data_IF_402199737514
#
_entry.id   IF_402199737514
#
_cell.length_a   1.000
_cell.length_b   1.000
_cell.length_c   1.000
_cell.angle_alpha   90.00
_cell.angle_beta   90.00
_cell.angle_gamma   90.00
#
_symmetry.space_group_name_H-M   'P 1'
#
loop_
_entity.id
_entity.type
_entity.pdbx_description
1 polymer ?
#
# COMPACT_ATOMS: atom_id res chain seq x y z
N UNK A 1 -4.41 -24.06 -7.03
CA UNK A 1 -4.62 -23.86 -5.68
C UNK A 1 -6.11 -24.67 -5.34
N UNK A 2 -6.14 -25.59 -4.58
CA UNK A 2 -7.51 -26.18 -4.12
C UNK A 2 -7.88 -24.99 -3.18
N UNK A 3 -8.80 -24.06 -3.00
CA UNK A 3 -9.29 -23.22 -1.69
C UNK A 3 -10.15 -24.23 -1.24
N UNK A 4 -9.72 -24.70 0.28
CA UNK A 4 -10.67 -25.22 1.00
C UNK A 4 -11.64 -23.98 1.22
N UNK A 5 -12.79 -24.47 1.24
CA UNK A 5 -13.77 -23.73 2.08
C UNK A 5 -13.59 -23.53 3.40
N UNK A 6 -13.49 -22.56 4.17
CA UNK A 6 -13.20 -22.83 5.76
C UNK A 6 -14.70 -23.29 6.21
N UNK A 7 -14.39 -23.58 7.28
CA UNK A 7 -15.38 -24.56 8.12
C UNK A 7 -16.51 -23.40 8.64
N UNK A 8 -17.58 -23.51 8.23
CA UNK A 8 -18.63 -22.78 9.07
C UNK A 8 -18.62 -22.07 10.78
N UNK A 9 -18.30 -21.44 11.18
CA UNK A 9 -18.37 -21.07 12.69
C UNK A 9 -17.94 -19.63 12.58
N UNK A 10 -18.97 -18.80 13.35
CA UNK A 10 -18.91 -17.84 14.39
C UNK A 10 -17.95 -17.11 14.03
N UNK A 11 -16.85 -17.89 14.62
CA UNK A 11 -15.28 -16.96 14.88
C UNK A 11 -14.74 -16.87 13.80
N UNK A 12 -14.98 -17.93 12.74
CA UNK A 12 -14.30 -18.10 11.17
C UNK A 12 -14.70 -16.27 10.44
N UNK A 13 -16.08 -15.92 10.32
CA UNK A 13 -17.29 -15.26 9.96
C UNK A 13 -16.24 -13.88 10.47
N UNK A 14 -16.42 -14.08 11.76
CA UNK A 14 -15.80 -12.27 12.19
C UNK A 14 -14.49 -12.55 11.40
N UNK A 15 -13.50 -13.14 12.16
CA UNK A 15 -12.36 -13.12 10.98
C UNK A 15 -12.13 -12.87 9.62
N UNK A 16 -13.33 -13.50 8.76
CA UNK A 16 -13.25 -13.11 7.80
C UNK A 16 -13.92 -11.56 7.34
N UNK A 17 -14.67 -11.30 8.24
CA UNK A 17 -15.16 -10.30 8.21
C UNK A 17 -14.23 -9.07 8.52
N UNK A 18 -13.58 -9.07 9.70
CA UNK A 18 -12.45 -7.90 10.15
C UNK A 18 -11.12 -7.68 8.55
N UNK A 19 -10.89 -9.24 8.09
CA UNK A 19 -10.04 -9.48 6.68
C UNK A 19 -10.82 -8.24 6.01
N UNK A 20 -12.22 -8.57 5.54
CA UNK A 20 -12.74 -7.86 4.36
C UNK A 20 -12.75 -6.55 4.54
N UNK A 21 -12.90 -6.28 6.23
CA UNK A 21 -12.71 -4.21 5.99
C UNK A 21 -11.57 -4.20 6.54
N UNK A 22 -10.44 -4.66 6.60
CA UNK A 22 -8.61 -4.51 6.43
C UNK A 22 -8.87 -4.42 5.28
N UNK A 23 -9.27 -5.55 3.98
CA UNK A 23 -8.64 -5.61 2.74
C UNK A 23 -9.46 -3.54 1.91
N UNK A 24 -10.77 -3.47 2.52
CA UNK A 24 -11.65 -2.18 2.14
C UNK A 24 -10.65 -0.65 2.28
N UNK A 25 -10.11 -0.70 3.92
CA UNK A 25 -9.33 -0.23 4.11
C UNK A 25 -7.67 -0.23 3.45
N UNK A 26 -7.34 -1.37 3.23
CA UNK A 26 -5.75 -0.68 2.43
C UNK A 26 -6.39 -0.61 1.26
N UNK A 27 -7.21 -0.77 0.48
CA UNK A 27 -7.35 0.01 -0.98
C UNK A 27 -7.39 0.96 -1.03
N UNK A 28 -7.88 1.78 0.18
CA UNK A 28 -8.26 3.12 0.01
C UNK A 28 -6.79 3.68 0.18
N UNK A 29 -6.02 3.31 1.15
CA UNK A 29 -4.79 3.70 1.62
C UNK A 29 -4.08 3.68 0.48
N UNK A 30 -4.14 2.69 -0.46
CA UNK A 30 -3.05 2.31 -1.10
C UNK A 30 -2.94 3.17 -2.28
N UNK A 31 -4.16 3.15 -2.65
CA UNK A 31 -5.22 4.39 -3.96
C UNK A 31 -4.48 5.70 -3.61
N UNK A 32 -4.69 6.48 -2.47
CA UNK A 32 -4.45 7.77 -2.27
C UNK A 32 -2.53 7.90 -2.10
N UNK A 33 -1.74 6.89 -1.76
CA UNK A 33 -0.65 6.14 -1.75
C UNK A 33 -0.21 6.46 -4.11
N UNK A 34 -0.55 6.04 -4.43
CA UNK A 34 -0.43 5.63 -5.95
C UNK A 34 -0.81 7.15 -6.61
N UNK A 35 -1.77 7.53 -6.42
CA UNK A 35 -1.83 9.02 -6.83
C UNK A 35 -1.09 10.20 -6.49
N UNK A 36 -0.62 10.07 -4.81
CA UNK A 36 0.75 10.67 -4.69
C UNK A 36 1.95 10.61 -5.36
N UNK A 37 2.33 9.03 -5.30
CA UNK A 37 3.26 9.12 -6.30
C UNK A 37 2.75 9.30 -7.85
N UNK A 38 2.15 9.59 -8.40
CA UNK A 38 1.62 9.64 -9.42
C UNK A 38 1.97 11.37 -9.59
N UNK A 39 1.42 12.26 -8.76
CA UNK A 39 1.23 13.42 -8.91
C UNK A 39 3.17 13.83 -8.79
N UNK A 40 3.59 13.62 -8.16
CA UNK A 40 5.42 13.39 -7.80
C UNK A 40 6.23 12.99 -9.51
N UNK A 41 5.88 11.73 -10.08
CA UNK A 41 5.92 11.39 -11.27
C UNK A 41 6.19 12.38 -12.25
N UNK A 42 4.88 12.95 -12.59
CA UNK A 42 4.34 13.87 -13.18
C UNK A 42 5.48 15.42 -13.48
N UNK A 43 5.68 15.43 -12.01
CA UNK A 43 6.88 16.58 -11.57
C UNK A 43 7.89 16.45 -12.25
N UNK A 44 8.29 15.37 -11.53
CA UNK A 44 9.54 14.80 -11.89
C UNK A 44 10.12 14.74 -13.53
N UNK A 45 9.14 14.03 -14.45
CA UNK A 45 8.94 14.43 -15.73
C UNK A 45 8.91 15.59 -16.31
N UNK A 46 8.13 16.75 -16.03
CA UNK A 46 8.71 18.24 -16.24
C UNK A 46 10.01 18.64 -16.04
N UNK A 47 10.58 18.14 -14.80
CA UNK A 47 12.12 18.73 -14.55
C UNK A 47 12.91 18.21 -15.39
N UNK A 48 12.65 16.35 -15.37
CA UNK A 48 13.49 16.08 -16.52
C UNK A 48 14.16 16.72 -17.77
N UNK A 49 12.88 17.34 -18.38
CA UNK A 49 12.83 17.72 -19.66
C UNK A 49 13.84 19.13 -19.75
N UNK A 50 12.85 20.08 -18.50
CA UNK A 50 13.98 21.36 -18.29
C UNK A 50 15.06 20.95 -18.70
N UNK A 51 15.42 20.23 -17.83
CA UNK A 51 16.99 19.69 -17.52
C UNK A 51 17.75 19.14 -18.54
N UNK A 52 16.78 18.36 -19.22
CA UNK A 52 17.93 18.15 -20.70
C UNK A 52 18.01 19.04 -21.43
N UNK A 53 16.81 19.86 -21.61
CA UNK A 53 17.38 21.49 -22.37
C UNK A 53 18.47 21.59 -22.05
N UNK A 54 18.10 22.20 -20.87
CA UNK A 54 19.34 22.85 -20.35
C UNK A 54 20.76 22.24 -20.62
N UNK A 55 20.93 20.84 -20.23
CA UNK A 55 21.91 20.40 -20.65
C UNK A 55 22.50 20.59 -22.21
N UNK A 56 21.17 20.10 -23.03
CA UNK A 56 22.22 20.19 -24.13
C UNK A 56 22.45 21.41 -24.73
N UNK A 57 21.71 22.58 -24.55
CA UNK A 57 22.33 24.08 -24.57
C UNK A 57 23.72 24.59 -24.13
N UNK A 58 23.52 24.19 -22.93
CA UNK A 58 25.14 24.28 -22.24
C UNK A 58 26.22 22.91 -22.82
N UNK A 59 25.88 21.86 -23.40
CA UNK A 59 26.98 21.40 -23.83
C UNK A 59 26.95 22.02 -25.29
N UNK A 60 26.03 22.51 -26.20
CA UNK A 60 26.71 23.20 -27.25
C UNK A 60 27.49 24.41 -26.83
N UNK A 61 27.65 25.17 -26.21
CA UNK A 61 28.78 26.08 -25.74
C UNK A 61 29.50 25.56 -25.35
N UNK A 62 29.84 24.42 -24.49
CA UNK A 62 30.97 23.65 -23.98
C UNK A 62 31.43 23.50 -25.11
N UNK A 63 30.67 22.29 -26.46
CA UNK A 63 31.72 22.10 -27.24
C UNK A 63 32.14 23.21 -28.37
N UNK A 64 31.32 24.73 -28.49
CA UNK A 64 32.19 25.65 -28.88
C UNK A 64 33.50 26.35 -27.82
N UNK A 65 33.60 26.16 -26.65
CA UNK A 65 34.59 26.53 -26.17
C UNK A 65 35.72 25.72 -25.84
N UNK A 66 35.53 24.47 -26.55
CA UNK A 66 36.59 23.49 -26.53
C UNK A 66 37.29 23.41 -27.90
N UNK A 67 36.27 23.83 -28.82
CA UNK A 67 37.17 24.42 -30.14
C UNK A 67 38.09 25.93 -29.99
N UNK A 68 37.92 26.92 -29.11
CA UNK A 68 38.05 28.14 -28.81
C UNK A 68 39.31 27.55 -28.00
N UNK A 69 39.57 27.12 -27.29
CA UNK A 69 40.97 26.10 -26.56
C UNK A 69 41.78 25.69 -27.28
N UNK A 70 41.18 24.88 -28.06
CA UNK A 70 42.25 23.99 -28.93
C UNK A 70 42.51 24.95 -30.22
N UNK A 71 42.16 26.24 -30.42
CA UNK A 71 42.64 27.24 -31.18
C UNK A 71 43.61 28.21 -30.72
N UNK A 72 43.20 28.53 -29.32
CA UNK A 72 44.20 29.49 -28.27
C UNK A 72 45.40 28.44 -28.07
N UNK A 73 45.48 26.93 -27.72
CA UNK A 73 46.37 26.48 -27.37
C UNK A 73 46.84 26.01 -28.50
N UNK A 74 48.22 25.65 -28.31
CA UNK A 74 49.04 24.69 -29.14
C UNK A 74 48.37 23.12 -29.73
N UNK A 75 48.73 22.64 -30.27
CA UNK A 75 48.28 21.61 -31.03
C UNK A 75 47.86 20.41 -29.90
N UNK A 76 49.49 20.50 -28.96
CA UNK A 76 49.30 19.65 -27.79
C UNK A 76 48.58 19.52 -26.73
N UNK A 77 47.71 20.73 -26.77
CA UNK A 77 46.92 20.94 -25.26
C UNK A 77 46.42 19.73 -24.97
N UNK A 78 45.66 19.23 -26.03
CA UNK A 78 44.63 17.57 -25.36
C UNK A 78 45.60 16.75 -24.84
N UNK A 79 46.53 16.21 -25.05
CA UNK A 79 47.74 15.28 -24.87
C UNK A 79 48.18 15.88 -23.23
N UNK A 80 48.44 16.80 -23.37
CA UNK A 80 48.79 17.40 -21.57
C UNK A 80 47.85 17.52 -20.80
N UNK A 81 46.70 18.19 -20.94
CA UNK A 81 45.39 17.52 -20.18
C UNK A 81 45.65 15.86 -19.69
N UNK A 82 45.64 15.16 -20.66
CA UNK A 82 45.68 13.77 -20.25
C UNK A 82 46.60 13.27 -19.49
N UNK A 83 47.63 13.60 -19.90
CA UNK A 83 48.98 13.01 -18.71
C UNK A 83 48.97 13.68 -17.73
N UNK A 84 47.74 15.23 -17.09
CA UNK A 84 48.00 15.68 -15.97
C UNK A 84 47.44 14.86 -14.88
N UNK A 85 46.18 14.20 -15.58
CA UNK A 85 45.08 13.74 -14.83
C UNK A 85 45.33 12.45 -14.10
N UNK A 86 46.10 12.14 -12.78
CA UNK A 86 46.28 11.47 -12.10
C UNK A 86 44.91 10.68 -11.19
N UNK A 87 43.91 11.86 -10.60
CA UNK A 87 43.02 11.55 -9.38
C UNK A 87 41.69 12.60 -10.34
N UNK A 88 40.86 11.47 -9.91
CA UNK A 88 39.52 12.44 -10.30
C UNK A 88 39.36 13.74 -8.87
N UNK A 89 39.33 15.07 -9.55
CA UNK A 89 38.89 16.44 -8.97
C UNK A 89 37.88 16.09 -8.55
N UNK A 90 36.77 15.50 -8.86
CA UNK A 90 35.17 15.45 -8.57
C UNK A 90 34.51 13.78 -8.53
N UNK A 91 34.21 13.93 -7.09
CA UNK A 91 33.75 12.32 -7.12
C UNK A 91 32.23 12.91 -6.75
N UNK A 92 31.05 11.14 -6.56
CA UNK A 92 29.65 11.16 -6.44
C UNK A 92 29.64 10.70 -5.54
N UNK A 93 28.89 11.20 -4.51
CA UNK A 93 28.15 10.18 -3.44
C UNK A 93 26.56 9.84 -3.36
N UNK A 94 26.64 9.03 -3.42
CA UNK A 94 24.91 8.43 -3.00
C UNK A 94 24.19 8.78 -2.21
N UNK A 95 23.36 9.09 -2.02
CA UNK A 95 22.33 9.51 -0.76
C UNK A 95 20.96 8.51 -1.21
N UNK A 96 20.21 8.68 -0.16
CA UNK A 96 18.78 8.39 -0.87
C UNK A 96 17.64 9.73 -0.01
N UNK A 97 17.03 9.71 -0.62
CA UNK A 97 15.68 11.01 -0.23
C UNK A 97 14.47 9.72 -0.25
N UNK A 98 13.87 10.24 0.49
CA UNK A 98 12.32 9.41 1.03
C UNK A 98 11.44 10.05 0.98
N UNK A 99 10.54 9.72 -0.68
CA UNK A 99 9.23 10.40 -0.81
C UNK A 99 8.14 9.27 -0.69
N UNK A 100 7.10 9.83 0.15
CA UNK A 100 5.88 8.96 -0.09
C UNK A 100 5.96 7.48 0.58
N UNK A 101 7.24 7.28 1.26
CA UNK A 101 7.74 5.51 1.81
C UNK A 101 8.31 4.86 0.73
N UNK A 102 9.11 5.60 -0.42
CA UNK A 102 9.97 4.83 -1.54
C UNK A 102 11.34 5.83 -1.20
N UNK A 103 12.36 5.15 -1.02
CA UNK A 103 13.63 5.34 -1.25
C UNK A 103 13.89 5.66 -2.35
N UNK A 104 14.38 7.05 -3.09
CA UNK A 104 14.58 7.23 -4.22
C UNK A 104 16.32 7.36 -4.12
N UNK A 105 17.11 7.02 -5.08
CA UNK A 105 18.78 7.12 -4.83
C UNK A 105 19.27 8.45 -6.00
N UNK A 106 20.07 9.43 -4.85
CA UNK A 106 20.36 10.64 -5.23
C UNK A 106 21.91 11.27 -5.27
N UNK A 107 22.27 11.24 -6.52
CA UNK A 107 23.71 11.62 -6.15
C UNK A 107 24.19 13.02 -6.22
N UNK A 108 24.48 13.01 -4.90
CA UNK A 108 25.87 14.33 -4.40
C UNK A 108 26.75 14.38 -5.28
N UNK A 109 27.20 15.93 -5.81
CA UNK A 109 28.30 16.20 -6.04
C UNK A 109 29.65 16.51 -5.56
N UNK A 110 30.56 15.63 -5.24
CA UNK A 110 31.80 16.46 -4.06
C UNK A 110 32.96 16.76 -5.22
N UNK A 111 33.51 18.30 -4.62
CA UNK A 111 34.67 19.01 -5.43
C UNK A 111 35.87 18.38 -4.35
N UNK A 112 36.75 17.88 -4.76
CA UNK A 112 37.85 17.96 -4.13
C UNK A 112 39.02 19.63 -4.79
N UNK A 113 38.64 20.35 -3.71
CA UNK A 113 39.53 21.77 -4.48
C UNK A 113 40.89 21.09 -4.34
N UNK A 114 41.38 20.85 -3.60
CA UNK A 114 42.61 20.42 -2.71
C UNK A 114 43.33 19.68 -4.11
N UNK A 115 43.06 19.15 -5.08
CA UNK A 115 43.21 18.13 -6.67
C UNK A 115 43.17 19.07 -7.61
N UNK A 116 42.91 20.42 -7.62
CA UNK A 116 42.35 21.05 -8.79
C UNK A 116 43.56 22.30 -8.85
N UNK A 117 44.65 22.32 -7.93
CA UNK A 117 46.02 23.03 -8.55
C UNK A 117 46.66 23.00 -9.04
N UNK A 118 47.11 21.18 -9.81
CA UNK A 118 47.72 21.52 -10.52
C UNK A 118 47.26 20.87 -11.95
N UNK A 119 45.94 21.20 -12.12
CA UNK A 119 45.53 21.81 -13.08
C UNK A 119 45.42 23.46 -13.94
N UNK A 120 44.99 23.87 -12.17
CA UNK A 120 45.36 25.59 -12.81
C UNK A 120 46.75 26.12 -13.16
N UNK A 121 47.56 25.28 -13.07
CA UNK A 121 48.66 25.55 -14.11
C UNK A 121 49.07 25.19 -15.82
N UNK A 122 47.85 25.27 -15.57
CA UNK A 122 47.65 24.77 -17.57
C UNK A 122 47.88 26.08 -18.27
N UNK A 123 48.19 26.76 -19.10
CA UNK A 123 48.01 27.54 -19.91
C UNK A 123 49.05 28.74 -19.68
N UNK A 124 49.78 28.42 -18.62
CA UNK A 124 50.15 30.33 -18.02
C UNK A 124 50.70 31.15 -18.93
N UNK A 125 51.35 30.60 -20.15
CA UNK A 125 51.97 31.34 -21.53
C UNK A 125 51.53 31.64 -22.72
N UNK A 126 50.23 30.89 -22.87
CA UNK A 126 49.69 30.35 -24.20
C UNK A 126 48.04 30.61 -23.85
N UNK A 127 46.98 31.37 -23.95
CA UNK A 127 45.96 31.13 -24.13
C UNK A 127 44.84 30.34 -22.66
N UNK A 128 45.51 30.73 -21.30
CA UNK A 128 45.07 30.26 -20.21
C UNK A 128 43.73 30.28 -19.99
N UNK A 129 43.23 31.60 -19.98
CA UNK A 129 42.31 32.36 -19.65
C UNK A 129 40.82 31.72 -20.33
N UNK A 130 40.99 31.12 -21.45
CA UNK A 130 40.01 30.51 -22.66
C UNK A 130 40.33 28.86 -22.07
N UNK A 131 41.06 28.51 -21.54
CA UNK A 131 41.13 26.99 -20.97
C UNK A 131 40.81 27.18 -19.82
N UNK A 132 40.78 27.87 -19.01
CA UNK A 132 40.08 27.85 -17.55
C UNK A 132 38.28 28.36 -17.73
N UNK A 133 37.99 29.43 -19.07
CA UNK A 133 36.73 29.45 -19.08
C UNK A 133 35.81 28.08 -19.40
N UNK A 134 36.99 27.69 -20.44
CA UNK A 134 36.47 26.04 -20.98
C UNK A 134 36.08 25.25 -19.60
N UNK A 135 36.72 24.86 -19.07
CA UNK A 135 37.13 24.45 -17.86
C UNK A 135 35.69 24.53 -16.82
N UNK A 136 35.58 25.60 -16.57
CA UNK A 136 34.46 26.28 -15.49
C UNK A 136 32.96 25.93 -16.22
N UNK A 137 32.91 26.26 -17.80
CA UNK A 137 32.09 25.42 -18.37
C UNK A 137 31.35 24.39 -18.58
N UNK A 138 32.20 23.19 -18.75
CA UNK A 138 32.11 21.93 -18.57
C UNK A 138 32.29 21.50 -17.34
N UNK A 139 32.68 22.23 -15.68
CA UNK A 139 32.24 21.83 -14.49
C UNK A 139 30.94 22.05 -14.18
N UNK A 140 30.05 23.08 -15.08
CA UNK A 140 28.57 23.19 -14.87
C UNK A 140 27.86 22.68 -15.40
N UNK A 141 28.27 22.18 -16.56
CA UNK A 141 27.86 21.05 -17.72
C UNK A 141 27.65 19.56 -16.48
N UNK A 142 28.72 19.38 -15.76
CA UNK A 142 29.19 18.35 -15.40
C UNK A 142 27.99 18.35 -14.16
N UNK A 143 27.98 19.53 -13.16
CA UNK A 143 26.75 19.15 -11.89
C UNK A 143 25.29 19.17 -12.73
N UNK A 144 25.06 19.84 -13.85
CA UNK A 144 23.65 19.67 -14.49
C UNK A 144 23.46 17.93 -15.16
N UNK A 145 24.41 17.70 -15.78
CA UNK A 145 24.97 15.89 -15.96
C UNK A 145 24.38 15.23 -14.59
N UNK A 146 24.44 15.08 -13.84
CA UNK A 146 24.88 14.57 -12.47
C UNK A 146 23.56 15.17 -11.63
N UNK A 147 22.86 16.33 -12.02
CA UNK A 147 21.27 16.30 -11.54
C UNK A 147 20.30 15.60 -12.22
N UNK A 148 20.60 15.52 -13.65
CA UNK A 148 19.87 14.76 -14.92
C UNK A 148 19.55 13.31 -14.41
N UNK A 149 21.52 12.66 -14.09
CA UNK A 149 21.30 11.26 -13.80
C UNK A 149 20.20 11.18 -12.63
N UNK A 150 20.60 11.66 -11.49
CA UNK A 150 19.38 11.85 -10.54
C UNK A 150 18.30 11.45 -10.44
N UNK A 151 17.73 12.50 -11.27
CA UNK A 151 16.75 12.67 -11.49
C UNK A 151 15.85 11.25 -12.48
N UNK A 152 17.16 10.84 -13.49
CA UNK A 152 16.62 9.94 -14.43
C UNK A 152 16.87 8.25 -13.19
N UNK A 153 17.44 7.93 -12.62
CA UNK A 153 17.57 6.71 -11.83
C UNK A 153 16.74 6.89 -11.01
N UNK A 154 16.26 8.19 -9.97
CA UNK A 154 15.13 8.13 -9.66
C UNK A 154 13.32 8.21 -9.97
N UNK A 155 13.13 8.19 -10.86
CA UNK A 155 12.57 8.23 -12.21
C UNK A 155 11.88 6.94 -12.69
N UNK A 156 13.27 5.82 -13.15
CA UNK A 156 13.07 4.53 -12.94
C UNK A 156 12.57 3.57 -11.74
N UNK A 157 13.33 4.03 -10.82
CA UNK A 157 12.57 3.32 -9.42
C UNK A 157 11.57 3.74 -8.83
N UNK A 158 11.01 4.75 -8.87
CA UNK A 158 9.68 5.64 -9.18
C UNK A 158 8.25 4.73 -9.73
N UNK A 159 9.08 4.36 -10.88
CA UNK A 159 8.03 4.48 -12.41
C UNK A 159 7.79 2.47 -11.73
N UNK A 160 8.68 2.09 -10.97
CA UNK A 160 8.57 0.26 -10.79
C UNK A 160 7.29 0.50 -9.79
N UNK A 161 7.71 1.06 -8.75
CA UNK A 161 7.12 1.44 -7.35
C UNK A 161 5.70 1.80 -7.71
N UNK A 162 5.36 2.47 -8.88
CA UNK A 162 3.99 3.15 -8.84
C UNK A 162 3.26 1.90 -9.83
N UNK A 163 3.72 1.32 -10.09
CA UNK A 163 3.55 -0.48 -11.06
C UNK A 163 3.11 -0.96 -10.40
N UNK A 164 4.15 -1.39 -8.83
CA UNK A 164 3.89 -2.47 -8.39
C UNK A 164 2.63 -1.94 -7.38
N UNK A 165 2.19 -0.81 -6.92
CA UNK A 165 1.67 -0.57 -5.91
C UNK A 165 0.19 -0.16 -7.12
N UNK A 166 0.26 0.22 -8.41
CA UNK A 166 -0.98 -0.46 -8.87
C UNK A 166 -1.80 -1.41 -9.28
N UNK A 167 -0.50 -2.30 -9.50
CA UNK A 167 -1.07 -3.48 -9.69
C UNK A 167 -2.08 -4.37 -8.16
N UNK A 168 -1.52 -4.37 -7.27
CA UNK A 168 -1.46 -4.23 -5.65
C UNK A 168 -3.20 -3.89 -5.46
N UNK A 169 -3.23 -2.33 -6.17
CA UNK A 169 -4.58 -2.00 -6.31
C UNK A 169 -5.73 -2.72 -6.74
N UNK A 170 -5.14 -3.10 -8.07
CA UNK A 170 -6.18 -3.79 -8.67
C UNK A 170 -6.72 -5.56 -8.27
N UNK A 171 -5.47 -6.04 -8.21
CA UNK A 171 -5.27 -7.14 -6.75
C UNK A 171 -6.49 -7.54 -5.71
N UNK A 172 -6.42 -6.12 -5.25
CA UNK A 172 -7.54 -5.99 -4.24
C UNK A 172 -8.80 -5.78 -4.59
N UNK A 173 -8.91 -4.70 -5.70
CA UNK A 173 -10.38 -4.72 -6.12
C UNK A 173 -10.87 -5.87 -6.77
N UNK A 174 -10.37 -6.58 -7.78
CA UNK A 174 -10.85 -7.53 -8.39
C UNK A 174 -10.62 -9.00 -8.15
N UNK A 175 -9.95 -9.08 -7.28
CA UNK A 175 -9.34 -10.66 -6.66
C UNK A 175 -9.76 -10.33 -5.15
N UNK A 176 -9.21 -10.05 -4.36
CA UNK A 176 -9.18 -10.28 -3.18
C UNK A 176 -10.24 -9.63 -2.52
N UNK A 177 -11.01 -8.21 -2.19
CA UNK A 177 -12.46 -7.69 -2.00
C UNK A 177 -13.41 -8.68 -2.45
N UNK A 178 -13.20 -9.19 -3.06
CA UNK A 178 -14.67 -10.22 -4.01
C UNK A 178 -14.73 -11.70 -3.54
N UNK A 179 -13.61 -12.01 -3.59
CA UNK A 179 -13.65 -13.45 -2.99
C UNK A 179 -13.91 -13.60 -1.54
N UNK A 180 -13.43 -12.53 -0.83
CA UNK A 180 -14.24 -12.69 1.22
C UNK A 180 -15.33 -12.43 0.84
N UNK A 181 -16.03 -11.08 -0.08
CA UNK A 181 -17.67 -11.36 0.02
C UNK A 181 -18.00 -12.80 -0.15
N UNK A 182 -17.78 -13.15 -1.13
CA UNK A 182 -17.99 -14.94 -1.62
C UNK A 182 -18.16 -15.53 -0.21
N UNK A 183 -16.60 -15.81 0.12
CA UNK A 183 -16.70 -16.24 1.18
C UNK A 183 -17.69 -16.37 2.42
N UNK A 184 -17.47 -14.56 2.92
CA UNK A 184 -18.72 -14.46 4.11
C UNK A 184 -19.67 -14.61 4.02
N UNK A 185 -20.13 -14.64 2.55
CA UNK A 185 -22.18 -14.78 2.29
C UNK A 185 -21.90 -16.34 2.26
N UNK A 186 -21.11 -17.49 1.97
CA UNK A 186 -21.28 -18.61 2.34
C UNK A 186 -21.10 -19.02 3.58
N UNK A 187 -20.44 -18.21 4.14
CA UNK A 187 -20.27 -18.59 5.69
C UNK A 187 -21.82 -18.10 6.51
N UNK A 188 -22.44 -17.02 6.20
CA UNK A 188 -23.21 -16.49 6.97
C UNK A 188 -24.76 -17.76 5.93
N UNK A 189 -24.56 -18.25 4.98
CA UNK A 189 -25.99 -19.14 4.22
C UNK A 189 -25.58 -20.21 5.02
N UNK A 190 -24.33 -20.58 5.07
CA UNK A 190 -24.34 -22.17 6.08
C UNK A 190 -24.47 -21.89 7.32
N UNK A 191 -24.29 -20.90 8.17
CA UNK A 191 -24.98 -20.94 9.98
C UNK A 191 -26.24 -20.63 9.43
N UNK A 192 -26.63 -19.93 9.08
CA UNK A 192 -28.82 -19.77 8.73
C UNK A 192 -29.47 -21.15 8.36
N UNK A 193 -28.26 -22.08 7.72
CA UNK A 193 -29.05 -23.57 7.08
C UNK A 193 -29.05 -24.42 8.77
N UNK A 194 -27.59 -24.34 9.22
CA UNK A 194 -27.45 -24.85 10.77
C UNK A 194 -28.36 -24.25 11.72
N UNK A 195 -29.01 -23.05 11.71
CA UNK A 195 -29.76 -22.45 12.80
C UNK A 195 -31.14 -22.85 12.65
N UNK A 196 -31.13 -23.01 10.94
CA UNK A 196 -32.64 -23.77 10.91
C UNK A 196 -32.61 -24.92 11.21
N UNK A 197 -31.56 -25.90 11.36
CA UNK A 197 -31.76 -27.32 11.72
C UNK A 197 -32.02 -27.60 12.86
N UNK A 198 -31.06 -26.50 13.91
CA UNK A 198 -30.95 -26.66 15.25
C UNK A 198 -32.51 -26.30 15.57
N UNK A 199 -33.41 -25.02 15.18
CA UNK A 199 -34.46 -24.95 15.69
C UNK A 199 -35.50 -25.57 14.97
N UNK A 200 -35.61 -26.73 14.18
CA UNK A 200 -36.46 -27.53 14.14
C UNK A 200 -36.38 -28.65 14.64
N UNK A 201 -35.06 -29.27 15.14
CA UNK A 201 -34.52 -29.52 16.34
C UNK A 201 -34.99 -29.65 17.34
N UNK A 202 -35.21 -28.75 17.88
CA UNK A 202 -35.74 -28.15 19.16
C UNK A 202 -36.76 -28.15 19.44
N UNK A 203 -37.93 -27.18 18.15
CA UNK A 203 -39.28 -27.56 17.94
C UNK A 203 -39.95 -29.01 18.23
N UNK A 204 -39.56 -29.92 17.47
CA UNK A 204 -39.66 -31.01 17.36
C UNK A 204 -40.01 -31.63 19.08
N UNK A 205 -38.55 -31.45 19.76
CA UNK A 205 -38.36 -31.71 21.20
C UNK A 205 -39.19 -31.25 22.01
N UNK A 206 -39.64 -30.44 22.05
CA UNK A 206 -40.91 -29.27 22.85
C UNK A 206 -42.27 -29.97 22.57
N UNK A 207 -42.24 -29.65 21.55
CA UNK A 207 -44.14 -30.57 20.72
C UNK A 207 -44.06 -31.87 21.64
N UNK A 208 -43.13 -32.79 21.47
CA UNK A 208 -42.77 -34.19 21.98
C UNK A 208 -43.06 -34.19 23.52
N UNK A 209 -42.53 -32.93 24.24
CA UNK A 209 -42.35 -32.86 25.91
C UNK A 209 -43.90 -32.52 25.92
N UNK A 210 -44.15 -31.32 25.47
CA UNK A 210 -45.59 -30.84 25.72
C UNK A 210 -47.01 -32.21 25.28
N UNK A 211 -46.87 -33.01 24.27
CA UNK A 211 -47.60 -34.55 24.10
C UNK A 211 -47.26 -35.36 24.99
N UNK A 212 -46.00 -35.46 25.62
CA UNK A 212 -45.73 -36.47 26.92
C UNK A 212 -46.77 -36.08 28.66
N UNK A 213 -46.98 -34.75 28.47
CA UNK A 213 -46.97 -34.20 29.54
C UNK A 213 -48.44 -34.26 29.30
N UNK A 214 -49.08 -33.82 27.75
CA UNK A 214 -50.33 -33.81 28.12
C UNK A 214 -51.33 -35.29 28.23
N UNK A 215 -50.51 -36.16 27.78
CA UNK A 215 -50.81 -37.31 27.83
C UNK A 215 -50.54 -38.03 30.16
N UNK A 216 -49.64 -37.10 30.55
CA UNK A 216 -49.80 -37.79 31.26
C UNK A 216 -50.69 -36.98 32.53
N UNK A 217 -51.03 -35.77 32.37
CA UNK A 217 -52.04 -35.03 32.68
C UNK A 217 -53.45 -35.33 32.07
N UNK A 218 -53.78 -36.60 31.54
CA UNK A 218 -55.03 -37.35 30.87
C UNK A 218 -54.82 -38.46 31.91
N UNK A 219 -53.52 -39.19 32.02
CA UNK A 219 -53.48 -40.61 32.88
C UNK A 219 -53.46 -40.25 34.06
N UNK A 220 -53.36 -38.49 34.85
CA UNK A 220 -53.21 -38.65 36.01
C UNK A 220 -54.98 -37.97 36.32
N UNK A 221 -55.58 -37.29 34.88
CA UNK A 221 -57.26 -36.95 35.39
C UNK A 221 -57.73 -38.27 34.91
N UNK A 222 -57.28 -39.30 34.50
CA UNK A 222 -57.91 -40.43 34.87
C UNK A 222 -57.65 -41.46 36.37
N UNK A 223 -56.68 -41.48 36.32
CA UNK A 223 -56.21 -41.74 38.25
C UNK A 223 -56.72 -41.44 39.41
N UNK A 224 -57.31 -39.99 38.89
CA UNK A 224 -57.68 -38.97 40.28
C UNK A 224 -59.63 -39.21 40.16
N UNK A 225 -60.08 -39.84 39.40
CA UNK A 225 -61.58 -40.48 39.49
C UNK A 225 -62.22 -40.48 41.10
N UNK A 226 -61.28 -41.07 41.24
CA UNK A 226 -62.02 -41.30 42.83
C UNK A 226 -61.11 -40.56 44.40
N UNK A 227 -61.65 -39.50 44.45
CA UNK A 227 -61.69 -38.50 46.02
C UNK A 227 -60.80 -37.23 45.12
N UNK A 228 -61.90 -36.03 45.73
CA UNK A 228 -61.03 -34.80 46.17
C UNK A 228 -61.54 -33.62 45.32
N UNK A 229 -62.95 -33.59 44.69
CA UNK A 229 -63.49 -32.23 44.46
C UNK A 229 -63.36 -31.21 45.53
N UNK A 230 -62.00 -29.94 45.62
CA UNK A 230 -61.93 -28.90 46.36
C UNK A 230 -60.62 -28.14 46.65
N UNK A 231 -60.41 -27.36 45.35
CA UNK A 231 -59.39 -26.41 46.28
C UNK A 231 -57.48 -27.12 45.47
N UNK A 232 -57.86 -25.84 44.43
CA UNK A 232 -56.60 -26.12 43.73
C UNK A 232 -56.96 -24.63 42.37
N UNK A 233 -57.72 -24.10 42.60
CA UNK A 233 -58.30 -23.31 41.42
C UNK A 233 -58.01 -21.89 41.09
N UNK A 234 -56.99 -21.16 41.90
CA UNK A 234 -56.86 -19.91 41.53
C UNK A 234 -55.57 -19.77 42.18
N UNK A 235 -54.46 -20.35 41.82
CA UNK A 235 -52.99 -20.11 41.99
C UNK A 235 -51.79 -19.83 40.78
N UNK A 236 -52.19 -19.87 39.76
CA UNK A 236 -50.96 -20.31 38.74
C UNK A 236 -51.22 -19.75 37.44
N UNK A 237 -52.15 -19.07 36.88
CA UNK A 237 -52.10 -18.19 35.58
C UNK A 237 -51.46 -17.57 35.29
N UNK A 238 -50.99 -16.29 36.45
CA UNK A 238 -50.46 -15.21 36.37
C UNK A 238 -48.72 -15.31 36.03
N UNK A 239 -47.96 -16.50 35.74
CA UNK A 239 -46.71 -16.85 35.82
C UNK A 239 -46.28 -17.30 34.45
N UNK A 240 -46.83 -17.55 33.73
CA UNK A 240 -46.43 -17.87 31.98
C UNK A 240 -46.50 -17.28 31.21
N UNK A 241 -47.28 -15.62 31.29
CA UNK A 241 -47.55 -14.56 30.55
C UNK A 241 -46.20 -13.63 30.78
N UNK A 242 -45.69 -13.56 31.85
CA UNK A 242 -43.95 -12.95 32.05
C UNK A 242 -42.86 -13.05 31.06
N UNK A 243 -42.75 -14.86 31.29
CA UNK A 243 -41.70 -15.16 30.65
C UNK A 243 -41.80 -15.56 29.08
N UNK A 244 -43.23 -14.67 27.99
CA UNK A 244 -43.42 -14.47 26.94
C UNK A 244 -42.96 -12.87 26.72
N UNK A 245 -43.17 -11.89 27.17
CA UNK A 245 -42.92 -10.45 27.14
C UNK A 245 -41.71 -10.17 27.48
N UNK A 246 -40.41 -10.82 28.55
CA UNK A 246 -39.64 -10.57 28.64
C UNK A 246 -38.28 -10.63 27.43
N UNK A 247 -38.88 -11.96 26.85
CA UNK A 247 -37.99 -12.46 25.16
C UNK A 247 -38.23 -11.27 24.29
N UNK A 248 -39.06 -10.61 24.21
CA UNK A 248 -40.07 -10.02 23.25
C UNK A 248 -39.07 -8.22 23.89
N UNK A 249 -38.95 -8.09 25.01
CA UNK A 249 -38.28 -6.40 25.21
C UNK A 249 -36.62 -6.66 25.42
N UNK A 250 -36.05 -7.96 25.53
CA UNK A 250 -34.69 -8.07 25.45
C UNK A 250 -34.35 -8.30 24.02
N UNK A 251 -35.42 -9.10 22.96
CA UNK A 251 -35.04 -8.48 21.66
C UNK A 251 -35.16 -7.01 20.67
N UNK A 252 -36.20 -6.07 21.41
CA UNK A 252 -35.61 -4.74 21.06
C UNK A 252 -34.88 -3.99 21.73
N UNK A 253 -34.16 -4.59 23.00
CA UNK A 253 -32.41 -3.78 23.28
C UNK A 253 -31.63 -3.82 23.01
N UNK A 254 -31.68 -5.03 21.72
CA UNK A 254 -30.20 -4.87 20.77
C UNK A 254 -30.29 -4.28 19.47
N UNK A 255 -31.12 -2.99 19.09
CA UNK A 255 -30.14 -2.36 18.10
C UNK A 255 -29.74 -1.26 18.17
#
# INVERSE_FOLDING_TARGET
MSQQMPPANRMTLQTFKAKGVGAKKGHSLLKKKRDALKSRFSQMLKEIVDTKKAVGENMADCSFSIAKARWAGDSDFVQTVIQRVKKPSVTLKVSAENVAGVFLPKFDLQRDTTLDGPMMSLGAGQGGQVIQTCRLQHAKVLELLVRMASLQTSFITLDEEIKMTSRRVNALEYVVIPRMETIIHFIEQAMDEQEREEFFRVKKIVEKKKEKQAKEAADRAAEGGEAGVLAMAVGNEDQVGTAFDDVKKDAELVF
#
